data_IF_811193219270
#
_entry.id   IF_811193219270
#
_cell.length_a   1.000
_cell.length_b   1.000
_cell.length_c   1.000
_cell.angle_alpha   90.00
_cell.angle_beta   90.00
_cell.angle_gamma   90.00
#
_symmetry.space_group_name_H-M   'P 1'
#
loop_
_entity.id
_entity.type
_entity.pdbx_description
1 polymer ?
#
# COMPACT_ATOMS: atom_id res chain seq x y z
N UNK A 1 19.17 11.45 -7.51
CA UNK A 1 19.49 11.52 -8.45
C UNK A 1 18.48 12.82 -9.13
N UNK A 2 17.28 12.66 -9.07
CA UNK A 2 15.94 13.51 -9.71
C UNK A 2 16.85 15.09 -8.99
N UNK A 3 17.25 15.28 -8.09
CA UNK A 3 17.53 16.23 -7.11
C UNK A 3 19.26 16.61 -7.55
N UNK A 4 19.27 15.58 -8.69
CA UNK A 4 21.01 16.03 -8.70
C UNK A 4 21.93 16.03 -7.79
N UNK A 5 21.81 15.29 -6.50
CA UNK A 5 22.46 14.99 -4.89
C UNK A 5 22.31 13.42 -4.96
N UNK A 6 23.55 12.27 -5.31
CA UNK A 6 23.79 11.11 -5.10
C UNK A 6 23.76 11.14 -3.48
N UNK A 7 23.66 10.35 -2.73
CA UNK A 7 22.99 9.52 -1.53
C UNK A 7 23.20 8.44 -1.40
N UNK A 8 24.45 7.51 -1.56
CA UNK A 8 24.70 6.22 -1.09
C UNK A 8 24.41 5.91 -0.28
N UNK A 9 24.20 6.54 1.19
CA UNK A 9 23.86 6.01 1.90
C UNK A 9 22.18 6.02 2.11
N UNK A 10 21.95 6.83 2.11
CA UNK A 10 20.30 6.52 1.93
C UNK A 10 19.29 5.41 0.59
N UNK A 11 20.34 4.83 -0.36
CA UNK A 11 20.24 4.33 -1.41
C UNK A 11 20.48 3.23 -0.12
N UNK A 12 21.56 2.55 0.11
CA UNK A 12 22.00 1.59 1.22
C UNK A 12 20.84 1.02 1.86
N UNK A 13 20.75 2.17 2.68
CA UNK A 13 19.58 2.40 3.91
C UNK A 13 18.12 1.47 3.65
N UNK A 14 17.78 2.09 2.02
CA UNK A 14 16.66 1.79 1.68
C UNK A 14 16.43 0.49 0.76
N UNK A 15 17.82 -0.19 0.45
CA UNK A 15 18.16 -1.86 -0.11
C UNK A 15 18.13 -2.47 0.78
N UNK A 16 18.62 -2.33 2.37
CA UNK A 16 18.47 -3.08 3.06
C UNK A 16 16.96 -3.25 3.83
N UNK A 17 16.42 -2.02 4.29
CA UNK A 17 15.04 -2.30 4.41
C UNK A 17 14.13 -2.69 3.30
N UNK A 18 14.26 -2.91 2.17
CA UNK A 18 13.57 -3.08 1.11
C UNK A 18 13.68 -4.93 1.67
N UNK A 19 15.52 -5.26 1.24
CA UNK A 19 15.98 -6.68 1.56
C UNK A 19 14.85 -7.58 2.97
N UNK A 20 15.09 -7.19 3.99
CA UNK A 20 14.35 -7.30 5.39
C UNK A 20 12.73 -7.61 4.92
N UNK A 21 11.96 -6.41 4.54
CA UNK A 21 10.53 -6.20 4.60
C UNK A 21 10.33 -7.25 3.10
N UNK A 22 11.09 -7.78 2.11
CA UNK A 22 10.70 -9.18 1.40
C UNK A 22 10.95 -10.64 2.03
N UNK A 23 12.32 -10.64 3.07
CA UNK A 23 12.55 -11.49 3.47
C UNK A 23 11.04 -12.30 4.38
N UNK A 24 10.96 -11.52 5.16
CA UNK A 24 9.49 -11.24 6.21
C UNK A 24 8.33 -11.37 5.16
N UNK A 25 7.92 -10.87 4.48
CA UNK A 25 6.62 -11.11 2.59
C UNK A 25 6.78 -12.47 2.51
N UNK A 26 7.87 -13.15 2.55
CA UNK A 26 8.25 -14.35 1.48
C UNK A 26 8.80 -15.63 3.04
N UNK A 27 8.07 -14.91 4.16
CA UNK A 27 8.12 -16.19 5.47
C UNK A 27 10.17 -16.34 5.58
N UNK A 28 10.54 -16.15 5.56
CA UNK A 28 12.40 -16.54 5.12
C UNK A 28 12.96 -15.82 6.81
N UNK A 29 11.79 -15.01 6.96
CA UNK A 29 12.04 -13.91 8.35
C UNK A 29 10.89 -13.83 9.25
N UNK A 30 10.37 -14.11 10.02
CA UNK A 30 8.81 -14.31 10.11
C UNK A 30 9.01 -13.44 11.40
N UNK A 31 10.05 -13.44 12.30
CA UNK A 31 10.64 -12.60 13.54
C UNK A 31 11.10 -11.10 12.96
N UNK A 32 11.12 -11.15 11.66
CA UNK A 32 11.96 -9.58 11.73
C UNK A 32 11.02 -8.23 11.96
N UNK A 33 9.59 -8.02 11.93
CA UNK A 33 8.93 -7.56 12.49
C UNK A 33 7.47 -8.14 13.41
N UNK A 34 6.77 -7.07 14.22
CA UNK A 34 6.15 -7.43 15.43
C UNK A 34 4.70 -7.84 14.01
N UNK A 35 3.97 -8.90 14.42
CA UNK A 35 2.52 -9.03 13.50
C UNK A 35 2.07 -8.11 13.71
N UNK A 36 1.22 -8.10 12.44
CA UNK A 36 0.87 -6.98 11.99
C UNK A 36 -0.66 -6.93 11.10
N UNK A 37 -0.39 -8.71 10.31
CA UNK A 37 -1.90 -9.27 9.71
C UNK A 37 -3.38 -9.05 10.04
N UNK A 38 -3.31 -8.27 11.11
CA UNK A 38 -4.79 -7.72 11.67
C UNK A 38 -5.27 -6.74 10.42
N UNK A 39 -3.74 -5.65 9.96
CA UNK A 39 -3.89 -4.57 9.30
C UNK A 39 -3.46 -4.67 7.56
N UNK A 40 -4.60 -4.06 7.41
CA UNK A 40 -4.51 -3.41 5.79
C UNK A 40 -3.58 -3.53 5.03
N UNK A 41 -2.58 -2.46 5.76
CA UNK A 41 -1.81 -1.87 5.58
C UNK A 41 -0.48 -2.94 5.43
N UNK A 42 -0.68 -3.83 6.50
CA UNK A 42 0.18 -4.71 6.61
C UNK A 42 0.36 -5.62 5.34
N UNK A 43 -0.64 -6.19 4.18
CA UNK A 43 -1.42 -6.39 2.87
C UNK A 43 -0.48 -6.11 2.35
N UNK A 44 -0.92 -4.74 1.49
CA UNK A 44 -0.53 -3.64 0.74
C UNK A 44 0.79 -3.43 0.52
N UNK A 45 0.85 -2.49 1.66
CA UNK A 45 1.81 -1.97 1.47
C UNK A 45 3.75 -2.04 1.10
N UNK A 46 3.74 -3.36 1.42
CA UNK A 46 4.91 -3.87 0.72
C UNK A 46 5.23 -3.69 -0.80
N UNK A 47 3.60 -3.92 -1.49
CA UNK A 47 3.70 -4.11 -2.50
C UNK A 47 3.46 -2.92 -3.48
N UNK A 48 3.27 -1.45 -2.87
CA UNK A 48 3.33 0.22 -2.87
C UNK A 48 4.81 0.55 -2.71
N UNK A 49 5.62 -0.33 -1.78
CA UNK A 49 6.92 0.36 -1.29
C UNK A 49 7.44 -0.51 -2.93
N UNK A 50 7.32 -1.30 -3.23
CA UNK A 50 8.07 -2.01 -4.65
C UNK A 50 9.23 -3.06 -3.77
N UNK A 51 8.90 -3.35 -2.85
CA UNK A 51 10.42 -4.31 -2.32
C UNK A 51 9.85 -5.90 -2.48
N UNK A 52 8.76 -6.31 -3.39
CA UNK A 52 8.28 -7.50 -4.42
C UNK A 52 8.83 -7.34 -5.88
N UNK A 53 8.58 -8.58 -5.65
CA UNK A 53 9.26 -8.31 -7.51
C UNK A 53 7.32 -8.49 -8.20
N UNK A 54 7.24 -8.47 -9.08
CA UNK A 54 5.77 -8.13 -9.83
C UNK A 54 5.03 -9.51 -9.29
N UNK A 55 5.40 -10.81 -9.77
CA UNK A 55 4.89 -11.91 -9.48
C UNK A 55 4.50 -12.38 -7.75
N UNK A 56 5.74 -11.81 -6.86
CA UNK A 56 5.30 -11.57 -5.25
C UNK A 56 4.53 -10.67 -4.78
N UNK A 57 4.08 -9.79 -5.78
CA UNK A 57 3.28 -9.00 -5.31
C UNK A 57 1.91 -9.09 -5.81
N UNK A 58 1.52 -9.84 -6.57
CA UNK A 58 0.40 -10.43 -7.59
C UNK A 58 0.03 -11.28 -6.21
N UNK A 59 0.68 -12.75 -6.44
CA UNK A 59 0.44 -13.41 -5.48
C UNK A 59 0.05 -12.64 -4.03
N UNK A 60 0.94 -12.25 -3.22
CA UNK A 60 0.54 -11.06 -2.08
C UNK A 60 -0.94 -10.92 -2.19
N UNK A 61 -1.09 -9.67 -3.25
CA UNK A 61 -2.57 -9.43 -3.41
C UNK A 61 -4.09 -10.47 -2.89
N UNK A 62 -3.68 -11.25 -4.19
CA UNK A 62 -4.48 -12.42 -4.14
C UNK A 62 -4.71 -13.01 -2.64
N UNK A 63 -3.52 -13.86 -2.36
CA UNK A 63 -3.64 -14.54 -0.90
C UNK A 63 -4.66 -13.95 0.12
N UNK A 64 -4.87 -12.46 0.50
CA UNK A 64 -5.69 -11.93 1.20
C UNK A 64 -6.85 -11.04 0.77
N UNK A 65 -6.94 -11.26 -0.46
CA UNK A 65 -8.26 -10.23 -0.78
C UNK A 65 -9.28 -10.56 -0.30
N UNK A 66 -9.73 -12.22 -0.13
CA UNK A 66 -11.39 -11.97 0.49
C UNK A 66 -11.03 -11.55 2.00
N UNK A 67 -10.15 -11.70 2.57
CA UNK A 67 -10.18 -11.04 4.08
C UNK A 67 -10.12 -9.56 4.30
N UNK A 68 -10.02 -8.34 3.27
CA UNK A 68 -10.12 -6.91 3.09
C UNK A 68 -10.85 -6.88 2.24
N UNK A 69 -10.93 -7.31 1.16
CA UNK A 69 -11.84 -6.40 0.10
C UNK A 69 -13.01 -6.87 0.38
N UNK A 70 -14.24 -6.32 0.53
CA UNK A 70 -15.79 -6.59 0.86
C UNK A 70 -16.22 -6.05 -1.08
N UNK A 71 -16.28 -6.59 -1.52
CA UNK A 71 -17.33 -6.23 -2.94
C UNK A 71 -18.32 -5.54 -3.04
N UNK A 72 -18.71 -4.89 -3.85
CA UNK A 72 -19.12 -3.99 -3.99
C UNK A 72 -19.07 -2.54 -2.96
N UNK A 73 -18.18 -2.65 -1.76
CA UNK A 73 -18.10 -1.75 -1.06
C UNK A 73 -16.29 -1.30 -0.72
N UNK A 74 -15.66 -1.97 -1.06
CA UNK A 74 -14.27 -1.58 -0.64
C UNK A 74 -13.43 -1.93 0.10
N UNK A 75 -12.42 -1.67 0.94
CA UNK A 75 -10.99 -2.43 1.74
C UNK A 75 -11.54 -2.00 2.96
N UNK A 76 -11.73 -3.64 4.31
CA UNK A 76 -11.42 -3.05 5.55
C UNK A 76 -10.15 -2.35 5.66
N UNK A 77 -9.93 -1.43 6.81
CA UNK A 77 -8.82 -1.08 7.45
C UNK A 77 -8.10 -2.18 8.36
N UNK A 78 -8.77 -3.06 8.87
CA UNK A 78 -8.87 -4.39 9.95
C UNK A 78 -9.82 -5.41 9.32
N UNK A 79 -9.05 -6.53 9.53
CA UNK A 79 -9.11 -7.63 9.18
C UNK A 79 -10.72 -8.53 9.91
N UNK A 80 -10.86 -7.74 11.33
CA UNK A 80 -11.83 -8.15 12.28
C UNK A 80 -12.81 -6.77 12.72
N UNK A 81 -12.92 -6.43 12.03
CA UNK A 81 -14.13 -5.36 12.08
C UNK A 81 -14.47 -5.06 10.75
N UNK A 82 -15.84 -4.46 10.87
CA UNK A 82 -16.52 -4.69 9.59
C UNK A 82 -16.43 -2.56 9.14
N UNK A 83 -14.90 -2.00 9.51
CA UNK A 83 -15.09 -1.07 9.10
C UNK A 83 -14.10 -0.60 7.84
N UNK A 84 -14.81 0.10 6.56
CA UNK A 84 -14.66 0.08 5.27
C UNK A 84 -13.94 1.95 4.89
N UNK A 85 -12.91 1.93 4.73
CA UNK A 85 -12.15 3.34 4.68
C UNK A 85 -12.27 3.62 3.05
N UNK A 86 -12.02 4.73 3.12
CA UNK A 86 -11.86 5.37 1.73
C UNK A 86 -10.26 5.02 1.29
N UNK A 87 -9.65 5.81 2.45
CA UNK A 87 -8.01 6.23 2.00
C UNK A 87 -7.36 4.23 1.63
N UNK A 88 -7.66 3.73 2.81
CA UNK A 88 -7.52 2.10 2.31
C UNK A 88 -8.03 1.20 1.27
N UNK A 89 -9.21 1.84 0.73
CA UNK A 89 -9.50 1.38 -0.26
C UNK A 89 -8.89 2.00 -1.76
N UNK A 90 -8.20 3.34 -1.92
CA UNK A 90 -7.41 3.90 -2.78
C UNK A 90 -5.81 3.50 -2.86
N UNK A 91 -5.64 3.42 -1.99
CA UNK A 91 -4.16 3.16 -0.97
C UNK A 91 -3.99 1.21 -2.09
N UNK A 92 -5.09 0.38 -1.54
CA UNK A 92 -5.01 -1.10 -2.45
C UNK A 92 -4.97 -0.75 -3.95
N UNK A 93 -6.13 0.09 -4.57
CA UNK A 93 -6.47 0.42 -5.09
C UNK A 93 -4.94 0.71 -6.43
N UNK A 94 -4.08 1.56 -6.03
CA UNK A 94 -2.30 2.03 -6.51
C UNK A 94 -1.47 0.65 -6.18
N UNK A 95 -1.78 0.02 -5.49
CA UNK A 95 -1.17 -1.65 -5.70
C UNK A 95 -1.48 -2.43 -6.71
N UNK A 96 -3.11 -2.60 -7.04
CA UNK A 96 -3.40 -3.55 -7.73
C UNK A 96 -2.65 -2.34 -9.35
N UNK A 97 -2.84 -1.46 -9.50
CA UNK A 97 -2.22 -0.49 -10.57
C UNK A 97 -0.45 -0.93 -10.53
N UNK A 98 0.31 -1.10 -10.16
CA UNK A 98 1.33 -1.66 -9.84
C UNK A 98 1.88 -3.08 -10.10
N UNK A 99 0.62 -3.60 -10.09
CA UNK A 99 1.18 -5.25 -10.52
C UNK A 99 0.11 -5.35 -12.15
N UNK A 100 -0.48 -4.16 -12.44
CA UNK A 100 -1.09 -4.28 -13.55
C UNK A 100 -2.52 -4.41 -13.42
N UNK A 101 -3.53 -4.53 -12.69
CA UNK A 101 -4.79 -4.88 -12.52
C UNK A 101 -5.43 -3.75 -13.03
N UNK A 102 -5.07 -3.39 -13.73
CA UNK A 102 -6.29 -2.09 -13.90
C UNK A 102 -7.63 -2.04 -13.84
N UNK A 103 -8.68 -3.29 -14.43
CA UNK A 103 -10.04 -3.45 -13.97
C UNK A 103 -10.23 -3.65 -12.52
N UNK A 104 -9.56 -3.84 -11.65
CA UNK A 104 -9.97 -4.03 -10.03
C UNK A 104 -9.47 -2.84 -9.41
N UNK A 105 -8.52 -2.43 -9.94
CA UNK A 105 -8.70 -0.41 -9.28
C UNK A 105 -9.48 0.50 -9.91
N UNK A 106 -10.44 -0.19 -11.26
CA UNK A 106 -11.29 0.98 -11.51
C UNK A 106 -12.39 0.38 -11.03
N UNK A 107 -12.41 -0.70 -10.37
CA UNK A 107 -13.87 -1.48 -9.77
C UNK A 107 -13.70 -0.56 -8.49
N UNK A 108 -12.18 -0.61 -7.49
CA UNK A 108 -12.06 0.05 -5.93
C UNK A 108 -12.59 1.17 -6.05
N UNK A 109 -12.05 1.88 -7.06
CA UNK A 109 -12.10 3.28 -6.96
C UNK A 109 -13.78 3.37 -7.81
N UNK A 110 -14.37 2.92 -8.07
CA UNK A 110 -15.98 2.91 -8.17
C UNK A 110 -16.37 2.96 -6.78
N UNK A 111 -15.99 1.88 -5.76
CA UNK A 111 -16.62 1.64 -4.70
C UNK A 111 -15.99 2.63 -3.38
N UNK A 112 -15.19 3.41 -4.09
CA UNK A 112 -15.12 4.50 -2.79
C UNK A 112 -15.38 5.54 -3.59
N UNK A 113 -16.35 6.22 -4.13
CA UNK A 113 -16.79 6.94 -4.62
C UNK A 113 -18.57 6.78 -3.78
N UNK A 114 -18.80 5.99 -3.27
CA UNK A 114 -19.90 5.80 -2.75
C UNK A 114 -19.74 6.65 -1.06
N UNK A 115 -18.56 7.12 -0.52
CA UNK A 115 -18.11 7.84 0.34
C UNK A 115 -18.32 9.11 0.52
N UNK A 116 -18.00 9.41 -1.28
CA UNK A 116 -18.27 10.97 -1.72
C UNK A 116 -19.12 11.92 -0.83
N UNK A 117 -19.05 12.83 -0.59
CA UNK A 117 -20.08 14.26 0.33
C UNK A 117 -20.69 14.63 -1.06
N UNK A 118 -21.54 15.34 -0.56
CA UNK A 118 -22.06 16.73 -1.98
C UNK A 118 -21.54 17.56 -2.23
N UNK A 119 -20.33 18.12 -1.18
CA UNK A 119 -19.73 19.37 -0.91
C UNK A 119 -18.12 18.75 -1.46
N UNK A 120 -18.24 17.68 -2.20
CA UNK A 120 -16.67 16.28 -3.16
C UNK A 120 -15.96 16.45 -1.88
N UNK A 121 -16.02 16.32 -0.46
CA UNK A 121 -15.09 15.78 0.50
C UNK A 121 -15.84 13.95 0.22
N UNK A 122 -14.84 13.93 0.90
CA UNK A 122 -14.93 11.96 1.06
C UNK A 122 -15.26 12.05 3.09
N UNK A 123 -16.10 11.08 3.64
CA UNK A 123 -15.93 10.62 4.62
C UNK A 123 -15.20 9.82 4.75
N UNK A 124 -14.40 9.00 6.01
CA UNK A 124 -13.59 9.06 6.22
C UNK A 124 -13.71 7.35 6.07
N UNK A 125 -15.12 6.73 6.04
CA UNK A 125 -15.05 5.58 6.07
C UNK A 125 -16.69 4.79 6.35
N UNK A 126 -17.30 4.17 6.20
CA UNK A 126 -18.24 3.36 7.16
C UNK A 126 -18.28 1.89 7.67
N UNK A 127 -18.96 1.71 8.85
CA UNK A 127 -19.42 0.28 9.28
C UNK A 127 -20.03 -0.22 8.10
N UNK A 128 -19.80 -1.05 7.46
CA UNK A 128 -20.94 -2.54 6.66
C UNK A 128 -21.19 -3.74 7.57
N UNK A 129 -22.60 -4.31 7.48
CA UNK A 129 -23.56 -3.38 6.74
C UNK A 129 -24.77 -2.14 7.32
N UNK A 130 -24.15 -2.02 8.67
CA UNK A 130 -24.98 -0.72 9.16
C UNK A 130 -25.01 0.73 8.75
N UNK A 131 -24.22 0.92 7.48
CA UNK A 131 -23.69 2.05 6.91
C UNK A 131 -23.71 3.15 7.44
N UNK A 132 -23.64 3.17 8.65
CA UNK A 132 -22.91 4.57 9.38
C UNK A 132 -21.66 4.78 9.26
N UNK A 133 -21.07 5.90 9.29
CA UNK A 133 -20.08 6.81 8.87
C UNK A 133 -19.49 6.13 10.44
N UNK A 134 -17.44 5.74 9.81
CA UNK A 134 -16.64 5.72 10.60
C UNK A 134 -15.85 6.39 10.33
N UNK A 135 -14.35 6.72 11.28
CA UNK A 135 -15.10 6.72 12.77
C UNK A 135 -16.32 8.01 12.97
N UNK A 136 -17.45 8.11 13.38
CA UNK A 136 -18.56 8.84 13.57
C UNK A 136 -18.48 10.07 12.11
N UNK A 137 -19.12 11.38 11.97
CA UNK A 137 -18.98 11.94 10.80
C UNK A 137 -17.77 12.57 10.51
N UNK A 138 -16.86 11.84 10.43
CA UNK A 138 -14.72 12.42 10.37
C UNK A 138 -15.00 12.06 9.22
N UNK A 139 -14.07 13.31 8.17
CA UNK A 139 -13.77 13.58 6.78
C UNK A 139 -12.02 13.92 7.33
N UNK A 140 -11.11 13.52 6.71
CA UNK A 140 -10.31 13.60 6.80
C UNK A 140 -9.55 14.26 5.89
N UNK A 141 -8.17 15.62 5.65
CA UNK A 141 -7.69 15.34 4.37
C UNK A 141 -6.86 14.58 3.76
N UNK A 142 -6.51 13.57 4.99
CA UNK A 142 -5.37 12.35 4.31
C UNK A 142 -6.52 11.52 3.34
N UNK A 143 -8.15 11.29 3.55
CA UNK A 143 -8.74 10.64 3.18
C UNK A 143 -8.70 10.86 1.83
N UNK A 144 -9.29 12.56 1.66
CA UNK A 144 -9.29 13.18 0.20
C UNK A 144 -7.83 13.01 -0.25
N UNK A 145 -6.41 13.74 0.05
CA UNK A 145 -5.80 13.15 -0.21
C UNK A 145 -5.34 11.71 -1.15
N UNK A 146 -5.80 10.82 -0.46
CA UNK A 146 -5.81 8.95 -0.66
C UNK A 146 -6.63 8.57 -2.40
N UNK A 147 -7.43 9.54 -2.32
CA UNK A 147 -8.88 9.88 -3.40
C UNK A 147 -8.03 10.57 -4.94
N UNK A 148 -7.32 12.19 -4.18
CA UNK A 148 -6.58 12.39 -5.10
C UNK A 148 -5.17 11.76 -6.21
N UNK A 149 -4.20 10.78 -5.20
CA UNK A 149 -3.66 10.04 -5.52
C UNK A 149 -3.86 9.01 -6.47
N UNK A 150 -5.04 8.42 -6.15
CA UNK A 150 -5.85 6.93 -6.81
C UNK A 150 -6.84 7.50 -7.95
N UNK A 151 -7.02 9.34 -7.94
CA UNK A 151 -7.10 9.33 -9.61
C UNK A 151 -6.37 9.64 -10.21
N UNK A 152 -5.37 10.41 -10.24
CA UNK A 152 -3.96 10.51 -10.31
C UNK A 152 -3.22 9.69 -11.05
N UNK A 153 -3.14 8.61 -10.29
CA UNK A 153 -2.82 7.27 -10.73
C UNK A 153 -3.35 6.18 -11.54
N UNK A 154 -4.81 6.48 -11.94
CA UNK A 154 -5.76 5.65 -13.18
C UNK A 154 -5.69 6.79 -14.18
N UNK A 155 -5.40 8.27 -13.96
CA UNK A 155 -6.14 9.05 -15.16
C UNK A 155 -4.08 9.44 -15.70
N UNK A 156 -3.49 8.49 -15.11
CA UNK A 156 -1.64 9.64 -15.52
C UNK A 156 -1.75 10.82 -15.78
N UNK A 157 -2.12 11.77 -15.30
CA UNK A 157 -2.48 13.22 -15.71
C UNK A 157 -1.04 13.92 -15.05
N UNK A 158 -0.67 14.04 -13.41
CA UNK A 158 0.80 14.63 -13.25
C UNK A 158 1.93 13.67 -13.35
N UNK A 159 3.01 14.70 -13.09
CA UNK A 159 4.45 13.52 -13.06
C UNK A 159 4.37 12.93 -11.54
N UNK A 160 3.91 13.15 -11.16
CA UNK A 160 4.03 12.52 -9.94
C UNK A 160 2.92 11.02 -9.94
N UNK A 161 2.08 10.72 -10.89
CA UNK A 161 1.54 9.90 -11.01
C UNK A 161 1.66 8.57 -10.76
N UNK A 162 2.91 8.52 -11.64
CA UNK A 162 3.92 6.85 -10.91
C UNK A 162 4.47 6.41 -9.68
N UNK A 163 4.99 7.74 -8.53
CA UNK A 163 5.71 7.59 -7.83
C UNK A 163 5.64 5.99 -7.12
N UNK A 164 4.14 5.06 -6.82
CA UNK A 164 3.68 4.24 -6.27
C UNK A 164 3.51 3.23 -7.39
N UNK A 165 3.54 3.32 -8.77
CA UNK A 165 3.33 2.38 -9.87
C UNK A 165 4.07 1.84 -10.62
N UNK A 166 5.35 2.99 -10.98
CA UNK A 166 6.69 2.57 -11.93
C UNK A 166 7.61 1.73 -10.73
N UNK A 167 7.48 0.77 -10.59
CA UNK A 167 8.89 0.54 -9.81
C UNK A 167 9.84 0.08 -10.84
N UNK A 168 9.94 0.27 -11.72
CA UNK A 168 11.49 0.21 -12.76
C UNK A 168 11.98 1.59 -12.64
N UNK A 169 11.48 2.51 -12.36
CA UNK A 169 12.63 3.40 -11.46
C UNK A 169 12.94 3.33 -10.18
N UNK A 170 12.62 2.57 -9.34
CA UNK A 170 13.56 2.25 -8.36
C UNK A 170 14.47 1.10 -8.73
N UNK A 171 15.76 1.59 -7.29
CA UNK A 171 16.97 0.46 -7.56
C UNK A 171 16.33 -0.61 -7.71
N UNK A 172 17.27 -2.12 -8.56
CA UNK A 172 16.76 -3.33 -8.55
C UNK A 172 17.00 -3.71 -7.04
N UNK A 173 16.03 -4.65 -6.82
CA UNK A 173 15.72 -5.37 -6.10
C UNK A 173 17.14 -6.46 -5.63
N UNK A 174 18.02 -6.35 -4.45
CA UNK A 174 19.51 -6.70 -4.09
C UNK A 174 18.99 -7.53 -3.29
N UNK A 175 20.04 -8.79 -3.58
CA UNK A 175 20.47 -9.70 -2.67
C UNK A 175 21.09 -9.45 -1.43
N UNK A 176 21.14 -9.15 -0.30
CA UNK A 176 22.29 -8.90 0.68
C UNK A 176 22.43 -9.77 1.57
N UNK A 177 24.22 -10.49 0.85
CA UNK A 177 24.35 -11.34 1.92
C UNK A 177 23.94 -10.89 3.14
N UNK A 178 23.74 -11.85 4.48
CA UNK A 178 23.34 -11.59 5.47
C UNK A 178 24.79 -12.31 6.41
N UNK A 179 25.84 -13.06 5.66
CA UNK A 179 26.61 -13.12 6.65
C UNK A 179 27.83 -11.92 7.22
N UNK A 180 27.18 -10.27 6.87
CA UNK A 180 28.14 -9.64 7.67
C UNK A 180 27.85 -9.61 8.94
N UNK A 181 27.94 -10.82 9.76
CA UNK A 181 27.75 -10.83 11.21
C UNK A 181 28.48 -9.38 11.94
N UNK A 182 27.49 -8.70 12.30
CA UNK A 182 27.63 -7.44 13.17
C UNK A 182 28.43 -7.45 14.16
N UNK A 183 29.97 -7.69 13.57
CA UNK A 183 31.13 -7.80 14.57
C UNK A 183 31.20 -6.37 15.66
N UNK A 184 30.61 -6.44 16.78
CA UNK A 184 31.24 -5.37 17.95
C UNK A 184 31.95 -4.75 17.68
N UNK A 185 31.65 -3.78 17.26
CA UNK A 185 32.35 -2.51 17.35
C UNK A 185 32.39 -1.59 18.85
N UNK A 186 32.18 -2.23 19.79
CA UNK A 186 32.50 -1.60 20.84
C UNK A 186 33.96 -0.81 20.83
N UNK A 187 34.01 0.41 20.63
CA UNK A 187 35.30 1.12 21.23
C UNK A 187 34.54 2.53 21.25
#
# INVERSE_FOLDING_TARGET
ELLGHERPDWELSAARLAHVIRQHCLGKAPDAFAPKARWAMDWYYPVLGGVLTRTESRARLDARRDTFVVEGRGVRCVSDRPWITAAETCECLIAELSVGNREQALQLFSWAQQLRCEDGHYWTGIVFPDEVHFPADERTTYTDAAIILAADALSRTSPASGLFIDHEALPPLVEIDTDDSISDRAD
#
